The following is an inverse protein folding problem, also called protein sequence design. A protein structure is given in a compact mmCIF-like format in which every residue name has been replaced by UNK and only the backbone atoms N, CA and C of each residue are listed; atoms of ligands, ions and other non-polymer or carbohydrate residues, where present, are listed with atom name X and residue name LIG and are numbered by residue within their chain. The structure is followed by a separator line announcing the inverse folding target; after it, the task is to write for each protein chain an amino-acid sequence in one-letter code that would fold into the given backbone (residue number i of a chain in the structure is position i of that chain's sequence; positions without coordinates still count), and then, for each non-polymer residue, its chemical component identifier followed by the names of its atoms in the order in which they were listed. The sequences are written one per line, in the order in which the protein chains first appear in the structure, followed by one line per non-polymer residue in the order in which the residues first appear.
data_IF_289989235953
#
_entry.id   IF_289989235953
#
_cell.length_a   1.000
_cell.length_b   1.000
_cell.length_c   1.000
_cell.angle_alpha   90.00
_cell.angle_beta   90.00
_cell.angle_gamma   90.00
#
_symmetry.space_group_name_H-M   'P 1'
#
loop_
_entity.id
_entity.type
_entity.pdbx_description
1 polymer ?
#
# COMPACT_ATOMS: atom_id res chain seq x y z
N UNK A 1 0.99 -1.66 -10.50
CA UNK A 1 0.56 -2.36 -9.08
C UNK A 1 1.57 -3.52 -8.37
N UNK A 2 1.11 -4.55 -9.61
CA UNK A 2 2.31 -5.73 -9.55
C UNK A 2 3.86 -5.50 -9.97
N UNK A 3 4.52 -4.26 -10.34
CA UNK A 3 5.94 -4.34 -10.06
C UNK A 3 6.14 -3.38 -9.33
N UNK A 4 5.55 -2.34 -8.44
CA UNK A 4 5.83 -2.54 -7.26
C UNK A 4 6.15 -3.26 -6.34
N UNK A 5 4.89 -4.36 -5.54
CA UNK A 5 5.00 -5.90 -5.04
C UNK A 5 6.08 -6.44 -5.22
N UNK A 6 6.11 -6.78 -6.91
CA UNK A 6 7.48 -7.57 -7.16
C UNK A 6 8.73 -6.89 -6.65
N UNK A 7 9.03 -5.39 -6.95
CA UNK A 7 10.47 -4.88 -6.58
C UNK A 7 10.44 -4.56 -5.03
N UNK A 8 9.40 -4.56 -4.48
CA UNK A 8 9.07 -4.59 -2.92
C UNK A 8 9.81 -5.82 -2.62
N UNK A 9 9.00 -7.09 -2.99
CA UNK A 9 9.55 -8.57 -2.67
C UNK A 9 10.72 -8.84 -3.21
N UNK A 10 11.32 -8.85 -4.49
CA UNK A 10 11.93 -9.84 -5.39
C UNK A 10 13.46 -8.65 -5.23
N UNK A 11 13.23 -7.13 -4.67
CA UNK A 11 14.36 -6.15 -5.33
C UNK A 11 14.65 -5.70 -6.61
N UNK A 12 14.24 -6.47 -7.62
CA UNK A 12 14.43 -6.13 -8.70
C UNK A 12 13.12 -5.47 -9.52
N UNK A 13 13.32 -5.35 -10.64
CA UNK A 13 12.44 -4.78 -11.70
C UNK A 13 11.84 -5.41 -12.63
N UNK A 14 10.60 -5.62 -13.12
CA UNK A 14 10.09 -6.57 -13.79
C UNK A 14 9.47 -5.96 -14.91
N UNK A 15 9.87 -5.92 -16.18
CA UNK A 15 9.16 -5.07 -17.55
C UNK A 15 7.79 -5.69 -18.05
N UNK A 16 7.74 -7.05 -17.47
CA UNK A 16 7.13 -7.92 -18.51
C UNK A 16 5.44 -8.06 -17.39
N UNK A 17 4.51 -7.27 -17.39
CA UNK A 17 3.01 -7.49 -16.78
C UNK A 17 2.14 -8.06 -17.67
N UNK A 18 1.98 -9.63 -17.05
CA UNK A 18 0.17 -9.80 -17.83
C UNK A 18 -0.63 -9.48 -16.73
N UNK A 19 -1.93 -9.11 -17.23
CA UNK A 19 -3.06 -8.62 -16.35
C UNK A 19 -3.56 -9.83 -15.80
N UNK A 20 -3.26 -10.07 -14.67
CA UNK A 20 -3.51 -11.04 -13.70
C UNK A 20 -5.47 -10.97 -12.37
N UNK A 21 -5.55 -11.65 -12.35
CA UNK A 21 -6.59 -11.96 -11.19
C UNK A 21 -5.65 -11.73 -9.95
N UNK A 22 -6.37 -10.92 -9.19
CA UNK A 22 -6.00 -10.73 -7.85
C UNK A 22 -4.67 -11.71 -7.34
N UNK A 23 -3.39 -11.12 -7.25
CA UNK A 23 -2.06 -11.92 -6.66
C UNK A 23 -1.83 -11.45 -5.12
N UNK A 24 -1.89 -12.32 -3.98
CA UNK A 24 -1.34 -11.88 -2.94
C UNK A 24 0.18 -12.81 -3.05
N UNK A 25 1.05 -11.91 -2.49
CA UNK A 25 2.16 -12.27 -2.22
C UNK A 25 2.56 -11.85 -0.93
N UNK A 26 3.11 -12.89 -0.53
CA UNK A 26 4.03 -13.07 1.42
C UNK A 26 5.52 -13.34 1.02
N UNK A 27 5.90 -12.45 2.11
CA UNK A 27 7.62 -11.98 2.25
C UNK A 27 7.69 -11.68 3.82
N UNK A 28 8.49 -12.57 4.36
CA UNK A 28 9.04 -12.37 5.53
C UNK A 28 10.62 -11.29 5.56
N UNK A 29 9.91 -10.20 6.49
CA UNK A 29 11.06 -9.22 6.68
C UNK A 29 11.72 -9.00 7.75
N UNK A 30 13.16 -8.42 8.00
CA UNK A 30 13.52 -8.61 9.46
C UNK A 30 13.85 -7.46 9.50
N UNK A 31 13.01 -6.47 10.61
CA UNK A 31 13.61 -5.38 11.32
C UNK A 31 13.95 -5.02 12.18
N UNK A 32 15.25 -4.27 12.63
CA UNK A 32 15.53 -4.42 13.73
C UNK A 32 16.20 -5.77 14.61
N UNK A 33 16.22 -7.06 13.76
CA UNK A 33 17.06 -8.13 14.42
C UNK A 33 15.37 -8.83 14.37
N UNK A 34 14.26 -8.16 14.47
CA UNK A 34 13.17 -9.37 14.62
C UNK A 34 12.32 -9.59 12.89
N UNK A 35 11.78 -10.96 13.27
CA UNK A 35 11.23 -11.57 11.77
C UNK A 35 9.56 -10.84 12.02
N UNK A 36 9.41 -9.78 10.57
CA UNK A 36 7.64 -10.39 10.89
C UNK A 36 7.39 -10.49 9.08
N UNK A 37 5.90 -10.82 9.52
CA UNK A 37 5.55 -11.59 7.90
C UNK A 37 4.50 -10.36 7.32
N UNK A 38 4.68 -10.12 5.87
CA UNK A 38 4.30 -9.08 5.15
C UNK A 38 3.60 -9.96 4.16
N UNK A 39 2.48 -9.56 4.37
CA UNK A 39 1.21 -9.38 2.83
C UNK A 39 0.84 -8.45 2.08
N UNK A 40 1.40 -8.85 0.59
CA UNK A 40 1.14 -7.66 -0.67
C UNK A 40 0.28 -8.00 -1.26
N UNK A 41 -1.18 -7.41 -1.13
CA UNK A 41 -2.36 -8.06 -2.04
C UNK A 41 -2.28 -6.63 -2.82
N UNK A 42 -2.02 -7.49 -4.46
CA UNK A 42 -1.96 -6.15 -5.72
C UNK A 42 -3.69 -7.38 -6.12
N UNK A 43 -4.45 -5.81 -5.64
CA UNK A 43 -5.80 -5.45 -6.35
C UNK A 43 -5.81 -5.24 -8.04
N UNK A 44 -6.35 -6.58 -8.60
CA UNK A 44 -6.07 -5.84 -10.21
C UNK A 44 -7.91 -5.11 -10.21
N UNK A 45 -7.55 -4.24 -11.12
CA UNK A 45 -8.95 -3.41 -11.09
C UNK A 45 -10.05 -3.81 -11.72
N UNK A 46 -11.11 -3.85 -11.34
CA UNK A 46 -12.40 -3.78 -11.44
C UNK A 46 -13.91 -4.34 -10.55
N UNK A 47 -12.91 -5.67 -9.52
CA UNK A 47 -14.22 -5.78 -8.86
C UNK A 47 -13.34 -5.27 -7.26
N UNK A 48 -13.27 -3.92 -7.04
CA UNK A 48 -12.42 -2.97 -6.30
C UNK A 48 -13.87 -3.05 -5.17
N UNK A 49 -14.78 -3.23 -5.41
CA UNK A 49 -15.97 -3.14 -4.88
C UNK A 49 -16.66 -4.11 -4.09
N UNK A 50 -16.42 -5.21 -3.72
CA UNK A 50 -17.18 -6.29 -3.52
C UNK A 50 -16.32 -7.28 -2.59
N UNK A 51 -14.67 -7.30 -2.33
CA UNK A 51 -14.73 -8.68 -2.09
C UNK A 51 -12.91 -7.52 -0.90
N UNK A 52 -13.73 -6.68 -0.19
CA UNK A 52 -11.82 -7.18 1.01
C UNK A 52 -12.44 -8.39 1.61
N UNK A 53 -11.60 -9.27 1.31
CA UNK A 53 -12.38 -10.75 2.21
C UNK A 53 -12.13 -10.41 3.82
N UNK A 54 -13.07 -10.83 4.33
CA UNK A 54 -13.29 -10.97 5.81
C UNK A 54 -11.78 -11.71 6.47
N UNK A 55 -10.65 -12.69 5.67
CA UNK A 55 -9.29 -13.04 6.02
C UNK A 55 -8.34 -11.71 6.12
N UNK A 56 -8.63 -10.95 5.02
CA UNK A 56 -7.57 -9.96 5.23
C UNK A 56 -7.99 -8.70 6.48
N UNK A 57 -8.56 -9.41 7.31
CA UNK A 57 -9.15 -8.74 8.83
C UNK A 57 -8.90 -9.30 9.85
N UNK A 58 -8.57 -10.42 10.13
CA UNK A 58 -7.98 -11.20 11.18
C UNK A 58 -6.60 -11.02 11.31
N UNK A 59 -5.80 -10.74 12.25
CA UNK A 59 -4.88 -10.67 12.82
C UNK A 59 -3.71 -9.57 12.40
N UNK A 60 -4.44 -8.75 11.50
CA UNK A 60 -3.64 -7.63 10.82
C UNK A 60 -3.18 -6.91 11.94
N UNK A 61 -1.76 -6.10 11.90
CA UNK A 61 -1.60 -5.23 12.65
C UNK A 61 -1.20 -4.06 12.45
N UNK A 62 -1.36 -3.25 11.16
CA UNK A 62 -1.00 -2.64 10.35
C UNK A 62 -1.44 -2.56 9.10
N UNK A 63 -2.14 -1.91 8.13
CA UNK A 63 -2.06 -1.30 6.96
C UNK A 63 -0.82 -0.23 5.95
N UNK A 64 -0.90 -0.49 5.06
CA UNK A 64 0.22 0.32 3.67
C UNK A 64 -0.91 0.58 2.64
N UNK A 65 -1.53 1.82 2.49
CA UNK A 65 -2.00 1.82 1.28
C UNK A 65 -1.53 2.65 0.36
N UNK A 66 -1.30 1.82 -1.07
CA UNK A 66 -0.32 3.08 -2.00
C UNK A 66 -1.23 3.27 -3.29
N UNK A 67 -1.01 4.61 -3.40
CA UNK A 67 -1.24 4.95 -4.64
C UNK A 67 -0.43 5.31 -5.28
N UNK A 68 -1.02 5.61 -6.80
CA UNK A 68 0.14 6.57 -7.71
C UNK A 68 -0.44 8.02 -8.07
N UNK A 69 0.71 8.83 -7.76
CA UNK A 69 0.40 10.16 -7.95
C UNK A 69 0.57 10.42 -9.06
N UNK A 70 0.29 10.04 -9.86
CA UNK A 70 -0.31 10.26 -11.54
C UNK A 70 -1.62 9.43 -12.09
N UNK A 71 -1.91 8.73 -10.74
CA UNK A 71 -3.71 8.45 -11.62
C UNK A 71 -4.72 8.62 -9.84
N UNK A 72 -5.25 9.91 -10.20
CA UNK A 72 -6.76 10.23 -9.53
C UNK A 72 -7.53 8.93 -9.10
N UNK A 73 -7.68 7.71 -10.30
CA UNK A 73 -8.62 6.97 -9.65
C UNK A 73 -8.04 5.76 -8.83
N UNK A 74 -6.59 5.97 -8.71
CA UNK A 74 -6.17 4.73 -7.78
C UNK A 74 -5.85 5.77 -6.36
N UNK A 75 -6.18 7.05 -6.38
CA UNK A 75 -6.55 7.97 -5.09
C UNK A 75 -7.78 7.65 -4.87
N UNK A 76 -8.67 7.25 -5.36
CA UNK A 76 -10.29 7.31 -4.78
C UNK A 76 -10.26 5.81 -4.58
N UNK A 77 -9.64 4.91 -5.42
CA UNK A 77 -9.59 3.49 -4.74
C UNK A 77 -8.95 3.46 -3.39
N UNK A 78 -7.60 3.75 -3.12
CA UNK A 78 -7.21 3.91 -1.81
C UNK A 78 -8.23 4.23 -0.92
N UNK A 79 -9.09 5.29 -1.27
CA UNK A 79 -10.36 5.51 -0.09
C UNK A 79 -11.00 4.84 -0.03
N UNK A 80 -11.71 4.04 -0.54
CA UNK A 80 -12.62 3.06 -0.39
C UNK A 80 -12.59 1.84 0.09
N UNK A 81 -10.62 1.51 -0.22
CA UNK A 81 -10.47 0.65 1.00
C UNK A 81 -10.13 1.16 2.58
N UNK A 82 -9.70 2.39 2.68
CA UNK A 82 -9.83 3.06 3.78
C UNK A 82 -11.13 2.65 4.22
N UNK A 83 -12.53 3.02 3.45
CA UNK A 83 -13.28 2.84 4.25
C UNK A 83 -14.03 1.71 4.84
N UNK A 84 -13.59 1.34 4.02
CA UNK A 84 -14.24 -0.77 4.18
C UNK A 84 -13.34 -0.80 5.59
N UNK A 85 -11.85 -1.02 5.76
CA UNK A 85 -11.42 -0.90 6.47
C UNK A 85 -11.78 -0.57 8.09
N UNK A 86 -12.54 0.59 7.84
CA UNK A 86 -13.08 1.24 9.26
C UNK A 86 -14.23 0.09 9.31
N UNK A 87 -15.24 0.06 8.21
CA UNK A 87 -16.64 -0.81 8.16
C UNK A 87 -15.98 -2.36 8.69
N UNK A 88 -15.21 -2.51 9.13
CA UNK A 88 -14.88 -4.10 9.21
C UNK A 88 -14.02 -3.76 11.08
N UNK A 89 -14.11 -2.74 11.59
CA UNK A 89 -14.46 -2.44 13.02
C UNK A 89 -12.47 -1.98 13.42
N UNK A 90 -11.98 -1.97 12.30
CA UNK A 90 -10.55 -1.76 12.66
C UNK A 90 -9.63 -0.24 12.40
N UNK A 91 -10.47 0.45 13.59
CA UNK A 91 -10.18 2.02 13.43
C UNK A 91 -9.01 2.20 14.17
N UNK A 92 -8.50 1.60 15.34
CA UNK A 92 -7.16 1.32 15.87
C UNK A 92 -5.61 0.65 14.95
N UNK A 93 -6.23 0.69 13.93
CA UNK A 93 -5.11 0.02 13.45
C UNK A 93 -3.94 0.81 12.75
N UNK A 94 -2.67 1.02 12.69
CA UNK A 94 -1.93 2.24 12.28
C UNK A 94 -1.59 1.76 10.66
N UNK A 95 -2.27 2.38 10.08
CA UNK A 95 -2.39 3.50 8.71
C UNK A 95 -1.52 3.95 8.12
N UNK A 96 -0.39 3.33 6.87
CA UNK A 96 0.53 4.38 6.33
C UNK A 96 -0.38 4.78 4.76
N UNK A 97 -0.25 5.74 4.61
CA UNK A 97 -0.85 5.80 3.06
C UNK A 97 0.66 6.30 2.69
N UNK A 98 0.81 5.83 1.59
CA UNK A 98 1.80 6.65 0.39
C UNK A 98 1.04 6.47 -1.38
N UNK A 99 1.89 7.49 -1.14
CA UNK A 99 1.81 8.32 -2.83
C UNK A 99 3.01 7.58 -3.37
N UNK A 100 3.19 6.95 -4.38
CA UNK A 100 4.32 6.47 -5.27
C UNK A 100 4.08 6.67 -6.46
N UNK A 101 5.46 6.90 -7.37
CA UNK A 101 5.69 7.05 -8.90
C UNK A 101 6.06 8.77 -8.48
N UNK A 102 6.62 9.42 -7.47
CA UNK A 102 7.33 10.87 -7.21
C UNK A 102 8.38 11.20 -8.42
N UNK A 103 8.93 9.85 -8.76
CA UNK A 103 9.72 10.04 -10.02
C UNK A 103 9.28 10.64 -10.99
N UNK A 104 7.61 10.83 -11.24
CA UNK A 104 6.60 11.20 -12.65
C UNK A 104 6.15 12.80 -12.25
N UNK A 105 6.59 13.43 -11.93
CA UNK A 105 5.84 14.83 -11.44
C UNK A 105 5.52 15.40 -12.06
N UNK A 106 5.70 15.28 -13.56
CA UNK A 106 5.35 16.37 -14.73
C UNK A 106 3.72 15.72 -15.01
N UNK A 107 3.27 14.14 -14.64
CA UNK A 107 2.52 14.05 -15.16
C UNK A 107 1.79 13.68 -13.60
N UNK A 108 1.88 14.22 -12.49
CA UNK A 108 0.75 14.37 -11.47
C UNK A 108 -0.51 14.74 -11.60
N UNK A 109 -1.59 13.64 -10.87
CA UNK A 109 -3.08 14.31 -11.17
C UNK A 109 -3.18 14.38 -9.81
N UNK A 110 -2.49 13.48 -8.64
CA UNK A 110 -2.84 13.90 -7.14
C UNK A 110 -1.84 15.03 -6.62
N UNK A 111 -2.26 16.23 -6.01
CA UNK A 111 -1.43 17.00 -5.48
C UNK A 111 -0.72 16.63 -4.26
N UNK A 112 0.21 16.66 -3.68
CA UNK A 112 0.81 16.29 -2.59
C UNK A 112 0.23 17.08 -1.47
N UNK A 113 -0.56 18.04 -0.83
CA UNK A 113 -1.52 18.39 -0.40
C UNK A 113 -2.72 17.32 0.02
N UNK A 114 -3.11 16.97 -1.20
CA UNK A 114 -4.33 16.44 -1.20
C UNK A 114 -4.05 14.66 -0.25
N UNK A 115 -2.95 13.78 -0.68
CA UNK A 115 -2.76 13.07 -0.02
C UNK A 115 -2.11 13.53 1.46
N UNK A 116 -1.92 14.23 1.55
CA UNK A 116 -1.14 14.48 2.84
C UNK A 116 -2.83 15.28 3.81
N UNK A 117 -3.74 15.46 3.66
CA UNK A 117 -4.97 15.94 4.10
C UNK A 117 -5.86 15.04 4.43
N UNK A 118 -5.37 14.07 3.27
CA UNK A 118 -6.54 12.66 3.61
C UNK A 118 -5.75 12.10 4.51
N UNK A 119 -4.70 11.74 4.62
CA UNK A 119 -3.89 11.22 5.55
C UNK A 119 -4.16 11.32 6.96
N UNK A 120 -3.94 12.89 7.53
CA UNK A 120 -4.55 13.83 8.49
C UNK A 120 -6.10 12.80 8.65
N UNK A 121 -6.79 13.65 7.84
CA UNK A 121 -8.30 12.99 8.04
C UNK A 121 -8.37 11.25 8.66
N UNK A 122 -7.50 10.55 8.24
CA UNK A 122 -7.31 9.12 8.59
C UNK A 122 -6.59 8.95 9.83
N UNK A 123 -5.51 9.77 10.36
CA UNK A 123 -4.69 9.66 11.75
C UNK A 123 -3.50 8.56 11.12
N UNK A 124 -3.21 9.09 10.11
CA UNK A 124 -2.15 7.88 9.27
C UNK A 124 -1.43 8.75 9.23
N UNK A 125 -0.12 8.21 8.71
CA UNK A 125 1.19 8.61 8.21
C UNK A 125 0.99 8.67 7.03
N UNK A 126 2.03 9.90 6.05
CA UNK A 126 1.66 10.32 4.87
C UNK A 126 3.23 9.85 4.33
N UNK A 127 3.68 9.33 3.61
CA UNK A 127 5.15 9.30 2.50
C UNK A 127 4.76 9.30 1.40
N UNK A 128 5.54 10.21 0.25
CA UNK A 128 5.31 9.69 -0.64
C UNK A 128 6.86 9.21 -1.90
N UNK A 129 6.57 8.26 -2.76
CA UNK A 129 7.66 7.62 -2.75
C UNK A 129 8.24 7.32 -4.01
N UNK A 130 9.31 6.93 -5.09
CA UNK A 130 9.43 6.12 -6.18
C UNK A 130 9.76 4.32 -5.91
N UNK A 131 9.23 3.80 -6.90
CA UNK A 131 9.56 2.17 -7.20
C UNK A 131 11.24 2.00 -7.06
N UNK A 132 11.74 3.14 -7.70
CA UNK A 132 13.22 2.76 -7.46
C UNK A 132 13.96 3.18 -6.52
N UNK A 133 13.56 3.73 -5.26
CA UNK A 133 14.08 3.51 -3.78
C UNK A 133 13.46 2.66 -3.52
N UNK A 134 15.05 1.98 -2.73
CA UNK A 134 14.81 1.09 -1.87
C UNK A 134 14.59 1.00 -0.25
N UNK A 135 14.46 2.58 -0.10
CA UNK A 135 14.31 2.88 1.70
C UNK A 135 13.19 2.73 2.15
N UNK A 136 11.58 2.28 1.07
CA UNK A 136 10.09 2.71 1.69
C UNK A 136 10.31 1.26 2.75
N UNK A 137 10.84 0.18 2.21
CA UNK A 137 10.30 -0.57 3.32
C UNK A 137 11.19 -0.74 4.54
N UNK A 138 11.98 0.02 4.28
CA UNK A 138 13.05 0.33 5.77
C UNK A 138 12.05 1.21 6.67
N UNK A 139 11.52 2.56 6.06
CA UNK A 139 11.15 3.64 6.65
C UNK A 139 9.64 3.13 7.67
N UNK A 140 9.09 2.79 6.84
CA UNK A 140 7.47 2.31 6.81
C UNK A 140 7.37 1.40 8.24
N UNK A 141 8.38 0.03 8.38
CA UNK A 141 8.61 -0.77 9.36
C UNK A 141 9.46 -0.76 10.37
N UNK A 142 10.39 0.52 10.18
CA UNK A 142 11.02 1.40 11.53
C UNK A 142 9.76 1.88 12.65
N UNK A 143 8.84 2.67 11.91
CA UNK A 143 7.41 3.12 12.56
C UNK A 143 6.85 2.10 13.39
N UNK A 144 5.93 1.25 13.46
CA UNK A 144 5.91 -0.24 13.83
C UNK A 144 6.56 -1.67 13.36
N UNK A 145 6.96 -2.78 14.01
CA UNK A 145 7.35 -3.73 14.15
C UNK A 145 6.32 -4.55 14.29
N UNK A 146 4.98 -5.01 12.89
CA UNK A 146 3.75 -5.81 13.56
C UNK A 146 3.68 -6.30 11.81
N UNK A 147 3.16 -7.65 12.21
CA UNK A 147 2.55 -7.96 10.49
C UNK A 147 1.56 -7.18 9.95
N UNK A 148 2.08 -7.06 8.93
CA UNK A 148 1.27 -5.74 7.71
C UNK A 148 0.65 -6.18 6.27
N UNK A 149 -0.63 -5.91 6.16
CA UNK A 149 -1.00 -5.98 4.91
C UNK A 149 -0.72 -4.69 3.93
N UNK A 150 -0.25 -4.95 2.93
CA UNK A 150 0.09 -3.54 1.64
C UNK A 150 -0.76 -3.92 0.74
N UNK A 151 -1.30 -3.04 0.38
CA UNK A 151 -2.64 -3.03 -0.55
C UNK A 151 -2.41 -2.06 -1.55
N UNK A 152 -1.80 -2.32 -2.96
CA UNK A 152 -1.44 -1.27 -4.27
C UNK A 152 -2.53 -1.34 -5.18
N UNK A 153 -3.16 0.08 -5.26
CA UNK A 153 -4.40 0.79 -5.67
C UNK A 153 -3.99 1.17 -7.37
#
# INVERSE_FOLDING_TARGET
KSTLCIQFIEGHFVDNYDPTIENTFNKVIKVNGQEFGLELIDTAGQDEFSIFPNHYAMDIQGYILVYSITSAASFDAVQSIYEKIVDLGKVNVPIVLVGNKTDLQMERAVSTESGRKKAEQWNAVFIETTAKQHEVSCYIFNVNPFSMVCLFV
#
